data_IF_730023143241
#
_entry.id   IF_730023143241
#
_cell.length_a   1.000
_cell.length_b   1.000
_cell.length_c   1.000
_cell.angle_alpha   90.00
_cell.angle_beta   90.00
_cell.angle_gamma   90.00
#
_symmetry.space_group_name_H-M   'P 1'
#
loop_
_entity.id
_entity.type
_entity.pdbx_description
1 polymer ?
#
# COMPACT_ATOMS: atom_id res chain seq x y z
N UNK A 1 6.93 -2.87 -9.37
CA UNK A 1 6.83 -4.28 -9.19
C UNK A 1 5.25 -4.26 -9.00
N UNK A 2 4.37 -5.52 -9.57
CA UNK A 2 3.03 -5.79 -9.94
C UNK A 2 2.98 -6.17 -8.43
N UNK A 3 1.73 -5.80 -7.71
CA UNK A 3 1.45 -6.93 -6.48
C UNK A 3 1.24 -8.40 -7.03
N UNK A 4 2.06 -9.42 -6.80
CA UNK A 4 1.55 -10.47 -7.59
C UNK A 4 0.69 -11.45 -6.12
N UNK A 5 -0.36 -11.57 -6.44
CA UNK A 5 -1.37 -12.51 -6.17
C UNK A 5 -0.91 -13.92 -5.94
N UNK A 6 -0.42 -14.53 -4.76
CA UNK A 6 -0.08 -16.56 -5.08
C UNK A 6 -1.72 -16.56 -5.82
N UNK A 7 -1.91 -17.46 -6.62
CA UNK A 7 -3.06 -17.87 -7.56
C UNK A 7 -2.73 -19.32 -6.51
N UNK A 8 -3.82 -19.44 -5.90
CA UNK A 8 -3.91 -20.73 -4.75
C UNK A 8 -5.26 -21.78 -5.81
N UNK A 9 -4.71 -22.71 -5.75
CA UNK A 9 -5.03 -24.45 -6.55
C UNK A 9 -6.96 -24.25 -6.67
N UNK A 10 -7.41 -23.51 -5.77
CA UNK A 10 -8.61 -23.65 -5.99
C UNK A 10 -9.01 -22.81 -6.78
N UNK A 11 -8.39 -20.91 -6.61
CA UNK A 11 -8.95 -19.92 -7.34
C UNK A 11 -8.40 -20.57 -9.09
N UNK A 12 -7.53 -21.25 -8.98
CA UNK A 12 -6.58 -21.22 -10.46
C UNK A 12 -8.53 -21.98 -11.43
N UNK A 13 -8.65 -23.29 -10.51
CA UNK A 13 -9.96 -24.10 -10.65
C UNK A 13 -11.27 -23.12 -10.91
N UNK A 14 -11.43 -22.39 -10.17
CA UNK A 14 -12.77 -21.80 -10.31
C UNK A 14 -12.43 -20.88 -11.64
N UNK A 15 -11.31 -19.98 -11.62
CA UNK A 15 -11.31 -19.33 -13.06
C UNK A 15 -11.49 -20.28 -14.43
N UNK A 16 -10.84 -21.15 -14.25
CA UNK A 16 -11.30 -22.24 -15.15
C UNK A 16 -12.29 -22.65 -15.86
N UNK A 17 -13.30 -22.82 -14.84
CA UNK A 17 -14.36 -23.74 -14.92
C UNK A 17 -15.56 -22.20 -15.56
N UNK A 18 -14.95 -20.79 -15.01
CA UNK A 18 -15.83 -19.80 -15.05
C UNK A 18 -15.09 -19.49 -16.97
N UNK A 19 -14.37 -19.94 -17.19
CA UNK A 19 -13.80 -19.28 -18.68
C UNK A 19 -14.90 -19.88 -19.67
N UNK A 20 -14.72 -21.69 -18.88
CA UNK A 20 -14.96 -22.68 -19.50
C UNK A 20 -16.43 -22.63 -20.16
N UNK A 21 -17.12 -22.17 -18.90
CA UNK A 21 -18.69 -22.66 -19.12
C UNK A 21 -19.39 -20.83 -19.22
N UNK A 22 -18.86 -19.74 -18.90
CA UNK A 22 -19.73 -18.45 -19.66
C UNK A 22 -18.40 -17.55 -20.31
N UNK A 23 -18.10 -17.97 -21.29
CA UNK A 23 -17.05 -17.77 -22.34
C UNK A 23 -17.31 -16.16 -22.60
N UNK A 24 -16.62 -15.17 -22.43
CA UNK A 24 -17.01 -13.74 -22.41
C UNK A 24 -17.44 -12.86 -21.41
N UNK A 25 -17.30 -13.34 -20.42
CA UNK A 25 -18.20 -13.10 -19.05
C UNK A 25 -16.78 -12.66 -18.33
N UNK A 26 -17.42 -10.82 -18.15
CA UNK A 26 -16.13 -10.15 -17.16
C UNK A 26 -16.36 -10.83 -15.75
N UNK A 27 -14.77 -11.12 -15.23
CA UNK A 27 -14.90 -11.95 -13.69
C UNK A 27 -13.87 -10.73 -13.10
N UNK A 28 -13.45 -11.12 -11.81
CA UNK A 28 -12.25 -10.69 -10.66
C UNK A 28 -12.41 -12.00 -9.77
N UNK A 29 -10.99 -12.66 -9.54
CA UNK A 29 -11.21 -13.40 -8.57
C UNK A 29 -10.41 -12.91 -7.33
N UNK A 30 -11.07 -12.75 -5.78
CA UNK A 30 -10.08 -12.07 -4.66
C UNK A 30 -9.74 -13.63 -4.08
N UNK A 31 -8.65 -14.11 -3.58
CA UNK A 31 -8.27 -15.06 -2.82
C UNK A 31 -7.56 -14.54 -1.45
N UNK A 32 -8.75 -14.50 0.15
CA UNK A 32 -8.10 -14.14 0.86
C UNK A 32 -7.51 -15.13 1.74
N UNK A 33 -6.83 -16.40 1.10
CA UNK A 33 -6.04 -17.15 2.14
C UNK A 33 -6.83 -18.41 2.68
N UNK A 34 -8.04 -18.50 2.93
CA UNK A 34 -9.17 -19.38 3.13
C UNK A 34 -10.23 -18.99 2.26
N UNK A 35 -10.55 -18.06 1.81
CA UNK A 35 -11.81 -17.92 1.34
C UNK A 35 -11.79 -17.30 -0.18
N UNK A 36 -12.75 -17.71 -1.27
CA UNK A 36 -12.79 -17.22 -2.60
C UNK A 36 -13.80 -15.75 -2.99
N UNK A 37 -13.45 -14.36 -3.48
CA UNK A 37 -14.90 -13.54 -3.60
C UNK A 37 -14.68 -13.49 -5.26
N UNK A 38 -15.61 -13.73 -5.67
CA UNK A 38 -16.05 -13.79 -6.79
C UNK A 38 -17.00 -13.03 -7.29
N UNK A 39 -16.04 -12.08 -8.12
CA UNK A 39 -16.92 -10.70 -8.77
C UNK A 39 -17.09 -11.00 -10.16
N UNK A 40 -18.67 -11.26 -10.57
CA UNK A 40 -19.63 -10.82 -11.73
C UNK A 40 -20.46 -9.96 -12.02
N UNK A 41 -20.49 -10.07 -13.56
CA UNK A 41 -21.95 -9.11 -14.02
C UNK A 41 -23.24 -9.81 -12.86
N UNK A 42 -23.55 -8.13 -12.37
CA UNK A 42 -24.84 -8.67 -11.78
C UNK A 42 -26.32 -9.71 -12.10
N UNK A 43 -25.99 -9.36 -13.52
CA UNK A 43 -27.45 -10.54 -13.84
C UNK A 43 -26.65 -12.00 -14.08
N UNK A 44 -25.49 -12.22 -13.53
CA UNK A 44 -25.15 -13.57 -13.78
C UNK A 44 -24.86 -13.98 -12.26
N UNK A 45 -24.68 -13.14 -11.39
CA UNK A 45 -24.12 -13.80 -10.03
C UNK A 45 -25.09 -15.03 -9.73
N UNK A 46 -26.54 -15.25 -9.90
CA UNK A 46 -27.34 -16.53 -9.38
C UNK A 46 -26.82 -17.62 -10.32
N UNK A 47 -26.83 -17.52 -11.42
CA UNK A 47 -26.33 -18.37 -12.28
C UNK A 47 -24.79 -19.11 -12.06
N UNK A 48 -23.97 -17.74 -12.03
CA UNK A 48 -22.63 -18.38 -11.59
C UNK A 48 -22.46 -19.04 -9.71
N UNK A 49 -23.45 -18.54 -8.43
CA UNK A 49 -23.38 -19.52 -7.51
C UNK A 49 -24.39 -21.00 -7.96
N UNK A 50 -25.15 -20.95 -8.34
CA UNK A 50 -26.04 -22.40 -8.94
C UNK A 50 -24.47 -23.47 -9.68
N UNK A 51 -24.25 -22.63 -10.64
CA UNK A 51 -22.96 -23.81 -11.60
C UNK A 51 -22.15 -24.04 -10.22
N UNK A 52 -21.51 -23.33 -9.68
CA UNK A 52 -20.41 -22.97 -8.50
C UNK A 52 -20.99 -24.20 -7.48
N UNK A 53 -21.69 -24.22 -7.00
CA UNK A 53 -22.09 -25.04 -5.95
C UNK A 53 -22.35 -26.89 -6.50
N UNK A 54 -22.61 -27.01 -7.77
CA UNK A 54 -22.84 -27.71 -8.58
C UNK A 54 -21.13 -28.76 -8.46
N UNK A 55 -20.11 -28.01 -8.43
CA UNK A 55 -19.10 -28.07 -8.44
C UNK A 55 -17.73 -28.28 -7.41
N UNK A 56 -18.57 -27.70 -6.61
CA UNK A 56 -17.65 -27.45 -5.41
C UNK A 56 -19.26 -27.84 -4.47
N UNK A 57 -19.42 -28.92 -4.04
CA UNK A 57 -20.50 -29.35 -2.88
C UNK A 57 -20.52 -29.47 -1.78
N UNK A 58 -19.31 -29.16 -1.21
CA UNK A 58 -18.63 -29.50 0.05
C UNK A 58 -17.97 -27.75 0.27
N UNK A 59 -18.23 -26.70 -0.49
CA UNK A 59 -17.82 -25.34 0.01
C UNK A 59 -18.97 -24.61 0.17
N UNK A 60 -19.31 -23.81 1.45
CA UNK A 60 -20.64 -22.92 1.91
C UNK A 60 -20.22 -21.67 0.65
N UNK A 61 -21.33 -21.29 -0.31
CA UNK A 61 -21.49 -20.70 -1.64
C UNK A 61 -22.46 -19.55 -0.70
N UNK A 62 -21.86 -18.31 0.07
CA UNK A 62 -23.00 -17.19 -0.16
C UNK A 62 -23.23 -16.32 -0.72
N UNK A 63 -24.15 -15.21 -0.27
CA UNK A 63 -24.64 -14.49 -1.00
C UNK A 63 -24.56 -12.59 -0.56
N UNK A 64 -24.13 -12.99 0.94
CA UNK A 64 -24.02 -11.20 1.37
C UNK A 64 -23.00 -12.06 2.18
N UNK A 65 -21.86 -10.86 2.44
CA UNK A 65 -21.15 -11.37 3.38
C UNK A 65 -21.31 -10.69 4.96
N UNK A 66 -21.17 -11.34 6.04
CA UNK A 66 -21.50 -10.76 7.44
C UNK A 66 -20.71 -10.70 8.09
N UNK A 67 -20.67 -9.54 8.70
CA UNK A 67 -19.31 -9.46 10.07
C UNK A 67 -18.87 -10.39 10.71
N UNK A 68 -19.41 -11.76 10.89
CA UNK A 68 -19.15 -13.07 11.31
C UNK A 68 -18.26 -14.21 10.85
N UNK A 69 -18.20 -13.42 9.16
CA UNK A 69 -17.53 -14.33 8.09
C UNK A 69 -15.66 -15.25 9.00
N UNK A 70 -15.09 -14.25 9.79
CA UNK A 70 -14.12 -14.72 10.33
C UNK A 70 -14.47 -16.22 11.16
N UNK A 71 -15.53 -16.43 11.36
CA UNK A 71 -15.62 -18.14 12.20
C UNK A 71 -16.18 -18.97 10.94
N UNK A 72 -16.59 -18.55 9.44
CA UNK A 72 -16.37 -19.62 8.90
C UNK A 72 -15.05 -19.88 7.64
N UNK A 73 -14.75 -20.76 7.35
CA UNK A 73 -13.72 -21.94 6.96
C UNK A 73 -14.68 -21.85 5.68
N UNK A 74 -13.57 -21.75 4.65
CA UNK A 74 -13.45 -22.36 3.11
C UNK A 74 -14.93 -21.73 2.53
N UNK A 75 -15.55 -20.93 2.15
CA UNK A 75 -16.18 -20.14 1.69
C UNK A 75 -15.76 -19.70 0.14
N UNK A 76 -17.26 -19.61 -0.93
CA UNK A 76 -17.41 -18.74 -2.18
C UNK A 76 -18.02 -17.28 -2.19
N UNK A 77 -17.78 -16.49 -2.08
CA UNK A 77 -18.45 -15.32 -2.09
C UNK A 77 -18.95 -15.16 -3.72
N UNK A 78 -19.84 -15.49 -3.77
CA UNK A 78 -20.35 -14.72 -5.35
C UNK A 78 -21.04 -13.60 -5.13
N UNK A 79 -20.47 -12.06 -5.81
CA UNK A 79 -20.89 -10.98 -5.88
C UNK A 79 -20.69 -9.76 -7.00
N UNK A 80 -21.42 -8.85 -7.08
CA UNK A 80 -21.71 -7.83 -8.53
C UNK A 80 -19.97 -7.28 -8.21
N UNK A 81 -19.84 -7.04 -9.78
CA UNK A 81 -18.57 -6.37 -10.24
C UNK A 81 -18.97 -4.93 -10.03
N UNK A 82 -18.33 -4.58 -9.64
CA UNK A 82 -18.30 -2.94 -9.85
C UNK A 82 -17.77 -2.46 -11.06
N UNK A 83 -18.21 -1.71 -11.71
CA UNK A 83 -17.90 -1.41 -13.57
C UNK A 83 -16.60 -0.47 -13.31
N UNK A 84 -15.60 -0.84 -14.06
CA UNK A 84 -14.55 -0.34 -14.08
C UNK A 84 -13.42 -0.68 -13.20
N UNK A 85 -13.85 -1.63 -12.42
CA UNK A 85 -13.14 -1.94 -11.41
C UNK A 85 -11.42 -2.33 -11.91
N UNK A 86 -10.45 -1.83 -11.36
CA UNK A 86 -9.17 -1.95 -11.64
C UNK A 86 -8.79 -3.39 -11.28
N UNK A 87 -8.80 -4.09 -12.19
CA UNK A 87 -8.84 -5.73 -12.58
C UNK A 87 -6.99 -5.69 -13.50
N UNK A 88 -6.25 -6.97 -13.17
CA UNK A 88 -5.47 -7.46 -14.06
C UNK A 88 -5.52 -8.97 -14.37
N UNK A 89 -5.14 -9.27 -15.44
CA UNK A 89 -4.88 -10.62 -16.04
C UNK A 89 -3.78 -11.18 -15.30
N UNK A 90 -3.64 -12.22 -14.91
CA UNK A 90 -2.76 -12.72 -14.36
C UNK A 90 -3.02 -14.61 -14.84
N UNK A 91 -1.78 -15.07 -16.10
CA UNK A 91 -2.10 -16.06 -16.54
C UNK A 91 -2.97 -16.15 -17.20
N UNK A 92 -4.44 -16.65 -16.64
CA UNK A 92 -5.51 -16.50 -17.22
C UNK A 92 -7.01 -16.38 -15.77
N UNK A 93 -6.30 -15.85 -15.00
CA UNK A 93 -7.20 -15.64 -13.92
C UNK A 93 -7.53 -13.65 -13.43
N UNK A 94 -8.15 -13.13 -13.64
CA UNK A 94 -8.37 -11.63 -13.54
C UNK A 94 -8.48 -11.53 -11.67
N UNK A 95 -8.30 -10.74 -11.90
CA UNK A 95 -7.35 -10.61 -10.27
C UNK A 95 -7.65 -9.22 -9.72
N UNK A 96 -7.60 -8.95 -8.48
CA UNK A 96 -7.84 -7.27 -8.30
C UNK A 96 -6.17 -6.70 -8.29
N UNK A 97 -6.27 -5.22 -9.00
CA UNK A 97 -5.42 -4.38 -8.54
C UNK A 97 -5.28 -3.81 -7.01
N UNK A 98 -4.13 -3.33 -7.04
CA UNK A 98 -3.72 -2.84 -5.35
C UNK A 98 -4.89 -1.84 -5.46
N UNK A 99 -5.66 -0.69 -5.75
CA UNK A 99 -6.25 0.10 -6.29
C UNK A 99 -7.72 -0.41 -5.29
N UNK A 100 -7.97 -1.67 -6.46
CA UNK A 100 -9.44 -1.92 -6.00
C UNK A 100 -9.11 -2.85 -4.46
N UNK A 101 -8.06 -3.33 -4.07
CA UNK A 101 -7.75 -3.76 -2.98
C UNK A 101 -8.07 -2.90 -1.45
N UNK A 102 -6.90 -2.02 -1.80
CA UNK A 102 -7.67 -0.31 -1.35
C UNK A 102 -8.53 0.03 -0.91
N UNK A 103 -9.62 0.09 -1.46
CA UNK A 103 -10.87 0.79 -1.75
C UNK A 103 -11.84 -0.14 -1.21
N UNK A 104 -11.72 -1.71 -1.78
CA UNK A 104 -12.89 -2.66 -1.19
C UNK A 104 -11.99 -3.41 0.64
N UNK A 105 -10.89 -2.65 0.92
CA UNK A 105 -10.76 -3.26 2.45
C UNK A 105 -11.41 -2.17 3.44
N UNK A 106 -11.97 -0.74 2.41
CA UNK A 106 -12.30 0.14 3.17
C UNK A 106 -13.94 0.20 3.43
N UNK A 107 -14.71 -0.52 2.67
CA UNK A 107 -15.76 -0.08 2.08
C UNK A 107 -16.91 -1.17 2.09
N UNK A 108 -16.12 -2.25 1.72
CA UNK A 108 -17.23 -3.92 1.53
C UNK A 108 -16.99 -4.38 3.20
N UNK A 109 -18.43 -5.11 3.15
CA UNK A 109 -18.66 -5.90 4.27
C UNK A 109 -17.90 -7.12 4.58
N UNK A 110 -17.26 -7.85 3.73
CA UNK A 110 -16.29 -8.95 4.03
C UNK A 110 -14.94 -8.27 4.85
N UNK A 111 -14.79 -7.42 4.99
CA UNK A 111 -13.42 -6.49 5.55
C UNK A 111 -13.84 -5.72 6.65
N UNK A 112 -14.75 -6.13 7.53
CA UNK A 112 -15.29 -5.58 8.39
C UNK A 112 -14.74 -5.98 9.92
N UNK A 113 -13.94 -6.77 9.71
CA UNK A 113 -12.74 -7.31 11.02
C UNK A 113 -11.58 -6.34 11.24
N UNK A 114 -11.67 -5.04 9.87
CA UNK A 114 -10.42 -4.41 9.95
C UNK A 114 -10.80 -3.28 10.40
N UNK A 115 -10.12 -2.88 11.22
CA UNK A 115 -9.98 -1.17 12.05
C UNK A 115 -9.88 0.21 11.04
N UNK A 116 -10.10 1.20 11.72
CA UNK A 116 -9.71 1.97 11.06
C UNK A 116 -8.25 2.65 10.81
N UNK A 117 -7.40 1.98 12.13
CA UNK A 117 -6.29 1.94 12.17
C UNK A 117 -5.54 0.84 11.39
N UNK A 118 -6.24 -0.40 10.85
CA UNK A 118 -5.25 -1.13 10.06
C UNK A 118 -5.64 -0.51 8.73
N UNK A 119 -6.94 -0.42 8.57
CA UNK A 119 -6.68 0.20 6.86
C UNK A 119 -5.90 1.41 6.40
N UNK A 120 -5.86 2.23 7.75
CA UNK A 120 -4.48 3.53 7.67
C UNK A 120 -2.87 2.44 6.84
N UNK A 121 -3.16 1.88 8.02
CA UNK A 121 -1.64 0.96 7.47
C UNK A 121 -1.26 0.73 6.32
N UNK A 122 -2.19 -0.10 6.28
CA UNK A 122 -2.61 -0.58 4.53
C UNK A 122 -2.22 0.41 3.43
N UNK A 123 -3.12 1.42 3.46
CA UNK A 123 -3.15 2.48 2.97
C UNK A 123 -1.37 3.30 2.57
N UNK A 124 -0.64 3.20 3.66
CA UNK A 124 0.84 4.00 4.12
C UNK A 124 1.43 3.10 3.21
N UNK A 125 1.47 1.71 3.92
CA UNK A 125 2.31 0.25 3.17
C UNK A 125 2.11 0.54 1.67
N UNK A 126 1.01 0.84 0.96
CA UNK A 126 0.03 0.36 -0.35
C UNK A 126 1.44 1.46 -1.12
N UNK A 127 1.45 3.14 -0.48
CA UNK A 127 2.01 4.12 -1.03
C UNK A 127 3.43 4.39 -1.09
N UNK A 128 3.72 3.46 0.16
CA UNK A 128 5.52 3.42 0.13
C UNK A 128 5.80 2.17 -0.63
N UNK A 129 5.43 1.53 -0.73
CA UNK A 129 5.65 0.05 -1.48
C UNK A 129 5.84 0.29 -2.76
N UNK A 130 4.57 0.88 -3.39
CA UNK A 130 4.13 0.62 -4.71
C UNK A 130 3.15 1.88 -5.62
N UNK A 131 4.02 1.87 -6.84
CA UNK A 131 3.12 3.11 -7.33
C UNK A 131 1.97 3.39 -7.25
N UNK A 132 0.78 3.58 -6.49
CA UNK A 132 -0.09 3.41 -6.53
C UNK A 132 -0.99 4.78 -7.61
N UNK A 133 -1.50 4.24 -7.76
CA UNK A 133 -2.47 5.09 -9.11
C UNK A 133 -3.75 5.91 -8.25
N UNK A 134 -3.48 7.12 -7.44
CA UNK A 134 -4.68 7.68 -7.14
C UNK A 134 -5.64 8.16 -8.28
N UNK A 135 -5.33 8.37 -9.25
CA UNK A 135 -7.01 8.95 -10.38
C UNK A 135 -7.32 7.90 -10.21
N UNK A 136 -7.03 6.68 -10.53
CA UNK A 136 -7.45 5.02 -10.72
C UNK A 136 -7.93 4.75 -9.38
N UNK A 137 -7.33 4.88 -8.34
CA UNK A 137 -8.04 4.70 -7.01
C UNK A 137 -9.53 5.63 -6.80
N UNK A 138 -9.63 6.75 -7.10
CA UNK A 138 -10.31 7.82 -7.10
C UNK A 138 -11.47 7.44 -7.47
N UNK A 139 -11.12 6.99 -8.56
CA UNK A 139 -11.66 7.00 -9.76
C UNK A 139 -13.27 5.66 -9.11
N UNK A 140 -12.39 4.64 -9.06
CA UNK A 140 -12.93 2.97 -8.33
C UNK A 140 -13.39 3.55 -7.28
N UNK A 141 -13.13 4.26 -6.04
CA UNK A 141 -13.71 4.80 -5.18
C UNK A 141 -15.18 5.46 -5.16
N UNK A 142 -15.32 6.09 -6.53
CA UNK A 142 -16.41 6.83 -6.64
C UNK A 142 -17.70 6.48 -7.56
N UNK A 143 -17.00 5.70 -8.05
CA UNK A 143 -18.01 4.00 -8.50
C UNK A 143 -18.80 3.42 -6.97
N UNK A 144 -17.69 3.18 -6.25
CA UNK A 144 -18.67 3.04 -4.74
C UNK A 144 -19.46 3.71 -3.50
N UNK A 145 -19.47 5.08 -4.28
CA UNK A 145 -19.69 6.23 -3.32
C UNK A 145 -18.82 6.29 -2.00
N UNK A 146 -17.83 5.98 -2.22
CA UNK A 146 -16.52 6.39 -1.17
C UNK A 146 -15.27 7.48 -1.38
N UNK A 147 -15.66 8.16 -2.32
CA UNK A 147 -14.65 8.88 -2.36
C UNK A 147 -14.08 9.66 -1.77
N UNK A 148 -14.51 10.36 -1.11
CA UNK A 148 -14.23 11.60 -0.28
C UNK A 148 -13.62 10.62 1.26
N UNK A 149 -14.19 9.56 1.75
CA UNK A 149 -13.15 8.45 2.60
C UNK A 149 -12.08 8.19 2.17
N UNK A 150 -11.91 7.49 0.75
CA UNK A 150 -10.80 7.23 0.26
C UNK A 150 -9.44 8.77 -0.11
N UNK A 151 -10.07 9.43 -0.24
CA UNK A 151 -9.29 10.73 -0.60
C UNK A 151 -8.62 11.03 0.72
N UNK A 152 -9.64 11.09 2.23
CA UNK A 152 -9.24 11.99 3.49
C UNK A 152 -7.87 11.07 3.99
N UNK A 153 -8.16 9.08 3.23
CA UNK A 153 -7.16 8.52 3.87
C UNK A 153 -5.43 8.82 2.80
N UNK A 154 -5.85 8.95 1.45
CA UNK A 154 -4.47 9.32 0.79
C UNK A 154 -4.08 11.09 1.23
N UNK A 155 -5.00 11.44 1.98
CA UNK A 155 -4.51 12.88 2.46
C UNK A 155 -3.66 12.74 3.31
N UNK A 156 -4.12 11.72 4.51
CA UNK A 156 -3.17 11.39 5.67
C UNK A 156 -1.88 10.83 5.48
N UNK A 157 -1.83 9.87 4.49
CA UNK A 157 -0.54 9.80 4.14
C UNK A 157 0.12 10.56 3.44
N UNK A 158 -0.30 11.30 3.16
CA UNK A 158 0.63 12.77 2.23
C UNK A 158 1.14 13.80 3.67
N UNK A 159 0.15 13.75 4.66
CA UNK A 159 0.33 14.68 5.57
C UNK A 159 1.34 14.07 6.74
N UNK A 160 1.36 12.72 6.67
CA UNK A 160 2.43 11.88 7.60
C UNK A 160 4.11 12.45 7.09
N UNK A 161 3.98 12.32 5.81
CA UNK A 161 5.07 12.21 5.29
C UNK A 161 5.37 13.74 5.14
N UNK A 162 4.53 14.58 4.25
CA UNK A 162 4.52 16.30 4.79
C UNK A 162 5.13 16.42 6.30
N UNK A 163 4.20 16.14 7.26
CA UNK A 163 4.80 16.35 8.44
C UNK A 163 6.19 16.09 8.96
N UNK A 164 6.57 14.77 8.73
CA UNK A 164 7.84 14.40 9.02
C UNK A 164 9.06 15.32 8.18
N UNK A 165 9.20 15.18 7.19
CA UNK A 165 9.85 16.42 6.59
C UNK A 165 9.67 18.00 7.58
N UNK A 166 8.65 18.95 7.40
CA UNK A 166 8.76 19.53 8.39
C UNK A 166 9.38 19.14 9.43
N UNK A 167 9.06 18.20 10.11
CA UNK A 167 9.72 18.10 11.95
C UNK A 167 11.39 17.84 11.44
N UNK A 168 11.77 17.17 10.32
CA UNK A 168 13.55 17.52 10.10
C UNK A 168 13.74 18.89 9.57
N UNK A 169 13.07 19.96 8.75
CA UNK A 169 13.60 21.32 8.90
C UNK A 169 13.44 21.95 10.20
N UNK A 170 12.60 22.00 11.05
CA UNK A 170 12.42 22.58 12.09
C UNK A 170 13.31 21.90 13.09
N UNK A 171 13.60 21.02 13.28
CA UNK A 171 15.23 20.30 13.68
C UNK A 171 16.14 20.63 13.66
N UNK A 172 16.85 20.89 12.13
CA UNK A 172 18.19 21.32 11.47
C UNK A 172 18.38 22.85 11.84
N UNK A 173 17.03 24.09 11.89
CA UNK A 173 17.29 25.01 12.21
C UNK A 173 17.86 25.29 13.82
N UNK A 174 18.08 24.53 14.44
CA UNK A 174 18.72 24.72 15.85
C UNK A 174 20.23 24.15 15.44
N UNK A 175 20.55 23.00 14.56
CA UNK A 175 21.90 22.71 14.37
C UNK A 175 22.75 23.22 13.67
N UNK A 176 23.82 23.06 13.55
CA UNK A 176 24.66 23.14 12.57
C UNK A 176 24.77 22.30 11.38
N UNK A 177 23.74 22.26 10.78
CA UNK A 177 23.70 21.54 9.52
C UNK A 177 23.10 23.11 8.37
N UNK A 178 23.71 22.98 7.48
CA UNK A 178 23.82 23.64 6.13
C UNK A 178 22.74 23.45 5.28
N UNK A 179 22.80 22.40 4.59
CA UNK A 179 22.18 21.70 3.69
C UNK A 179 21.52 19.88 4.51
N UNK A 180 20.65 19.59 4.18
CA UNK A 180 20.08 17.96 4.01
C UNK A 180 19.40 18.03 2.96
N UNK A 181 19.33 16.06 2.42
CA UNK A 181 18.35 15.82 1.73
C UNK A 181 18.47 14.51 1.91
N UNK A 182 16.85 13.89 1.75
CA UNK A 182 16.43 12.76 1.82
C UNK A 182 16.71 11.91 0.77
N UNK A 183 17.35 10.63 0.95
CA UNK A 183 17.89 9.87 0.30
C UNK A 183 17.21 8.16 0.72
N UNK A 184 17.50 7.03 -0.18
CA UNK A 184 17.51 5.84 0.10
C UNK A 184 15.84 5.97 0.05
N UNK A 185 15.33 4.51 1.07
CA UNK A 185 13.87 4.08 1.14
C UNK A 185 12.64 5.28 0.82
N UNK A 186 13.09 5.79 1.74
CA UNK A 186 11.97 6.89 2.00
C UNK A 186 12.17 8.38 1.03
N UNK A 187 13.10 8.34 0.48
CA UNK A 187 13.12 9.58 -1.33
C UNK A 187 12.25 8.79 -2.29
N UNK A 188 12.61 7.73 -2.35
CA UNK A 188 11.85 6.36 -3.33
C UNK A 188 10.28 6.33 -3.24
N UNK A 189 10.14 6.92 -2.09
CA UNK A 189 8.44 5.84 -1.55
C UNK A 189 8.54 4.68 -1.80
N UNK A 190 9.62 3.94 -1.09
CA UNK A 190 9.57 2.91 -0.87
C UNK A 190 9.85 1.93 0.51
N UNK A 191 9.77 3.28 1.32
CA UNK A 191 10.23 3.08 2.56
C UNK A 191 8.89 2.06 3.34
N UNK A 192 9.35 0.93 4.37
CA UNK A 192 8.85 0.41 5.22
C UNK A 192 7.94 1.19 6.47
N UNK A 193 7.05 1.30 7.62
CA UNK A 193 6.78 1.75 8.88
C UNK A 193 8.23 1.18 9.90
N UNK A 194 9.24 0.29 9.39
CA UNK A 194 10.04 -0.03 10.46
C UNK A 194 11.48 0.37 9.76
N UNK A 195 11.93 0.96 8.07
CA UNK A 195 12.31 1.49 7.61
C UNK A 195 13.01 2.77 8.38
N UNK A 196 14.43 3.19 8.47
CA UNK A 196 15.19 4.02 8.53
C UNK A 196 15.05 5.08 7.81
N UNK A 197 14.98 6.37 8.06
CA UNK A 197 14.81 7.81 7.16
C UNK A 197 16.86 7.83 6.93
N UNK A 198 16.94 8.08 5.99
CA UNK A 198 18.55 8.16 5.25
C UNK A 198 18.33 9.71 4.39
N UNK A 199 19.24 10.36 5.89
CA UNK A 199 19.64 11.67 5.72
C UNK A 199 20.80 12.03 5.43
N UNK A 200 21.28 12.72 4.16
CA UNK A 200 22.48 13.59 3.78
C UNK A 200 22.78 14.72 4.40
N UNK A 201 23.64 14.98 4.78
CA UNK A 201 23.90 16.46 5.26
C UNK A 201 25.11 17.22 5.29
N UNK A 202 25.54 18.70 4.66
CA UNK A 202 26.19 19.03 5.36
C UNK A 202 26.58 20.12 6.23
N UNK A 203 27.06 20.24 7.02
CA UNK A 203 27.57 20.42 8.11
C UNK A 203 28.23 21.59 8.04
N UNK A 204 27.91 22.82 8.98
CA UNK A 204 28.76 23.76 9.24
C UNK A 204 29.76 23.85 10.06
N UNK A 205 31.20 23.53 9.60
CA UNK A 205 32.28 23.62 9.67
C UNK A 205 33.17 24.62 10.25
N UNK A 206 32.48 25.44 10.66
CA UNK A 206 32.93 27.61 11.47
C UNK A 206 32.48 27.19 13.09
N UNK A 207 32.06 26.00 13.12
CA UNK A 207 31.69 25.82 15.08
C UNK A 207 32.50 24.76 15.29
N UNK A 208 32.83 24.31 16.19
CA UNK A 208 33.32 23.08 16.80
C UNK A 208 31.93 21.93 16.93
N UNK A 209 32.40 21.02 16.00
CA UNK A 209 31.84 19.72 15.49
C UNK A 209 32.75 18.45 15.16
N UNK A 210 32.21 17.60 16.37
CA UNK A 210 33.14 16.16 16.96
C UNK A 210 31.94 15.18 16.45
N UNK A 211 32.46 13.60 17.26
CA UNK A 211 31.60 12.87 17.07
C UNK A 211 30.53 12.68 18.13
N UNK A 212 31.00 12.64 19.34
CA UNK A 212 29.62 13.35 20.68
C UNK A 212 28.76 14.16 19.70
N UNK A 213 28.77 15.24 19.15
CA UNK A 213 27.56 15.80 18.39
C UNK A 213 26.76 15.57 17.28
N UNK A 214 27.61 14.68 16.80
CA UNK A 214 26.83 14.04 15.91
C UNK A 214 26.08 13.23 15.96
N UNK A 215 26.63 12.13 16.82
CA UNK A 215 25.66 11.32 17.78
C UNK A 215 24.57 11.54 18.19
N UNK A 216 24.39 12.92 19.09
CA UNK A 216 23.47 13.72 19.80
C UNK A 216 22.32 14.00 18.63
N UNK A 217 22.60 14.55 17.57
CA UNK A 217 21.84 14.99 16.31
C UNK A 217 21.19 13.81 15.92
N UNK A 218 21.91 12.88 15.66
CA UNK A 218 21.09 11.32 15.14
C UNK A 218 20.25 10.58 16.11
N UNK A 219 20.31 10.99 17.70
CA UNK A 219 19.67 10.58 18.32
C UNK A 219 18.27 11.05 18.43
N UNK A 220 18.46 12.78 18.89
CA UNK A 220 17.57 13.06 19.29
C UNK A 220 16.54 13.68 17.94
N UNK A 221 17.36 13.49 16.53
CA UNK A 221 16.37 13.57 15.72
C UNK A 221 15.51 12.01 15.48
N UNK A 222 15.95 11.18 15.89
CA UNK A 222 15.21 9.86 15.78
C UNK A 222 13.91 9.33 16.71
N UNK A 223 14.52 10.31 18.26
CA UNK A 223 13.36 10.45 19.30
C UNK A 223 12.73 11.41 18.47
N UNK A 224 13.02 12.58 17.84
CA UNK A 224 11.59 13.60 17.42
C UNK A 224 10.49 13.04 16.46
N UNK A 225 11.39 11.84 15.90
CA UNK A 225 10.31 11.60 14.68
C UNK A 225 9.86 10.01 15.21
N UNK A 226 10.50 9.30 16.36
CA UNK A 226 9.76 8.16 16.47
C UNK A 226 10.60 7.05 15.42
N UNK A 227 11.18 7.40 14.57
CA UNK A 227 11.93 6.55 13.62
C UNK A 227 13.50 6.24 13.39
N UNK A 228 14.28 5.27 13.61
CA UNK A 228 15.65 5.25 13.86
C UNK A 228 15.70 6.44 12.24
N UNK A 229 17.46 6.96 12.48
CA UNK A 229 17.64 7.77 11.37
C UNK A 229 19.24 7.76 10.83
N UNK A 230 19.46 7.15 9.85
CA UNK A 230 20.75 7.20 8.74
C UNK A 230 21.38 8.89 8.49
N UNK A 231 22.06 8.89 9.63
CA UNK A 231 22.53 10.83 8.97
C UNK A 231 24.09 10.11 8.41
N UNK A 232 24.23 10.74 7.15
CA UNK A 232 25.11 10.38 6.69
C UNK A 232 25.97 11.60 6.19
N UNK A 233 27.17 12.07 6.51
CA UNK A 233 27.57 13.10 6.04
C UNK A 233 27.86 13.26 4.45
N UNK A 234 27.46 14.53 4.06
CA UNK A 234 28.02 14.26 2.67
C UNK A 234 29.73 14.28 1.82
N UNK A 235 29.95 13.93 1.58
CA UNK A 235 31.81 13.33 1.31
C UNK A 235 31.97 12.50 2.31
N UNK A 236 31.46 11.60 3.16
CA UNK A 236 31.44 10.58 3.74
C UNK A 236 31.00 9.36 3.04
N UNK A 237 29.77 9.45 1.78
CA UNK A 237 29.47 8.32 1.23
C UNK A 237 30.42 7.52 0.62
N UNK A 238 30.68 6.11 0.84
CA UNK A 238 31.33 5.37 0.13
C UNK A 238 30.94 5.59 -1.38
N UNK A 239 32.13 4.93 -1.80
CA UNK A 239 31.87 5.22 -3.73
C UNK A 239 31.21 4.98 -4.25
N UNK A 240 30.82 3.79 -3.87
CA UNK A 240 29.74 2.79 -4.61
C UNK A 240 28.26 3.28 -4.25
N UNK A 241 28.17 4.24 -3.58
CA UNK A 241 26.71 4.77 -3.22
C UNK A 241 26.81 5.93 -3.50
N UNK A 242 27.66 6.55 -4.08
CA UNK A 242 27.23 7.93 -4.84
C UNK A 242 26.55 8.24 -5.94
N UNK A 243 26.49 7.40 -6.68
CA UNK A 243 25.53 7.53 -7.90
C UNK A 243 24.24 7.34 -7.36
N UNK A 244 23.73 6.23 -6.40
CA UNK A 244 23.06 5.59 -6.40
C UNK A 244 22.18 7.25 -5.44
N UNK A 245 22.76 7.35 -4.11
CA UNK A 245 22.53 9.03 -3.46
C UNK A 245 22.15 9.46 -4.13
N UNK A 246 23.03 10.27 -5.48
CA UNK A 246 23.08 11.65 -6.43
C UNK A 246 21.77 11.13 -7.03
N UNK A 247 21.13 9.90 -7.15
CA UNK A 247 20.12 9.73 -8.36
C UNK A 247 18.66 9.88 -7.67
N UNK A 248 18.74 9.73 -6.31
CA UNK A 248 17.76 9.41 -5.35
C UNK A 248 17.61 10.74 -4.63
N UNK A 249 18.52 11.76 -3.88
CA UNK A 249 18.66 12.32 -2.96
C UNK A 249 17.45 13.66 -3.54
N UNK A 250 16.52 14.00 -3.01
CA UNK A 250 16.29 15.56 -2.60
C UNK A 250 16.30 16.26 -1.58
N UNK A 251 16.54 17.82 -1.73
CA UNK A 251 17.01 18.53 -0.54
C UNK A 251 15.71 18.89 -0.27
N UNK A 252 16.03 18.88 1.27
CA UNK A 252 14.88 18.95 2.05
C UNK A 252 15.26 20.59 2.88
N UNK A 253 16.14 21.00 3.48
CA UNK A 253 16.91 21.85 4.12
C UNK A 253 17.79 22.51 3.61
N UNK A 254 18.31 23.48 3.65
CA UNK A 254 19.05 24.97 3.29
C UNK A 254 18.95 25.91 4.09
N UNK A 255 19.77 26.25 4.97
CA UNK A 255 20.15 26.96 6.31
C UNK A 255 20.40 28.41 5.05
N UNK A 256 18.97 29.53 5.59
CA UNK A 256 19.14 31.35 4.66
C UNK A 256 20.99 31.90 4.97
#
# INVERSE_FOLDING_TARGET
MIYKSDISPLMQKVADLLIDSFPGMDHCITDTRRNLIVEVPKGSCEAVRAFLKQHFPDVALIRNAYPMIDDLHDFILVKPMISEAPVFLEGKVFVPGLEKLLVDHDSDKEYASLTDADIQLEFQRAFERYPVNTARLLRYASRKGKKEEIRNRVARVNFDRVETVRKIQDFFRGEPVIRAWLFGSFSRMEERPDSDIDILVDFDRSAPFGLMEYAGIMVDLSERLGREVDLVENGALKPYAIDNVNRDKYLIYERA
#
